data_IF_263691130995
#
_entry.id   IF_263691130995
#
_cell.length_a   1.000
_cell.length_b   1.000
_cell.length_c   1.000
_cell.angle_alpha   90.00
_cell.angle_beta   90.00
_cell.angle_gamma   90.00
#
_symmetry.space_group_name_H-M   'P 1'
#
loop_
_entity.id
_entity.type
_entity.pdbx_description
1 polymer ?
#
# COMPACT_ATOMS: atom_id res chain seq x y z
N UNK A 1 4.40 -2.38 -20.32
CA UNK A 1 2.80 -2.85 -19.90
C UNK A 1 3.09 -2.00 -18.64
N UNK A 2 3.47 -0.73 -18.42
CA UNK A 2 3.23 -0.16 -17.06
C UNK A 2 1.99 0.09 -16.47
N UNK A 3 1.78 -0.71 -15.94
CA UNK A 3 0.31 -0.48 -14.96
C UNK A 3 0.81 0.79 -14.42
N UNK A 4 -0.15 1.77 -15.14
CA UNK A 4 -0.87 2.77 -14.00
C UNK A 4 -1.18 2.59 -12.77
N UNK A 5 -0.28 2.60 -11.43
CA UNK A 5 -1.01 2.32 -10.66
C UNK A 5 -1.84 3.34 -9.76
N UNK A 6 -3.21 2.98 -8.90
CA UNK A 6 -3.89 3.43 -8.64
C UNK A 6 -3.48 4.54 -7.67
N UNK A 7 -3.62 6.10 -7.68
CA UNK A 7 -2.37 6.67 -6.49
C UNK A 7 -3.55 6.92 -5.67
N UNK A 8 -4.49 6.61 -5.35
CA UNK A 8 -5.87 6.83 -4.23
C UNK A 8 -5.90 5.35 -3.65
N UNK A 9 -5.79 4.24 -3.67
CA UNK A 9 -5.30 2.90 -3.44
C UNK A 9 -4.11 2.92 -3.33
N UNK A 10 -2.83 3.33 -3.25
CA UNK A 10 -1.48 3.60 -3.03
C UNK A 10 -1.66 4.38 -1.68
N UNK A 11 -2.11 5.73 -1.83
CA UNK A 11 -2.61 6.22 -0.47
C UNK A 11 -2.96 5.50 0.64
N UNK A 12 -4.68 5.13 -0.10
CA UNK A 12 -5.03 4.13 1.24
C UNK A 12 -4.38 3.64 2.00
N UNK A 13 -3.45 2.17 1.20
CA UNK A 13 -2.76 1.27 1.93
C UNK A 13 -2.04 2.27 2.51
N UNK A 14 -1.05 3.24 2.25
CA UNK A 14 -0.19 3.92 3.06
C UNK A 14 -0.70 4.79 4.23
N UNK A 15 -1.70 5.00 3.98
CA UNK A 15 -2.42 5.62 5.57
C UNK A 15 -2.79 4.31 6.36
N UNK A 16 -3.68 3.40 5.63
CA UNK A 16 -3.45 2.13 7.06
C UNK A 16 -2.96 2.06 7.43
N UNK A 17 -1.46 1.65 6.78
CA UNK A 17 0.00 1.39 7.02
C UNK A 17 0.55 1.86 7.86
N UNK A 18 0.10 3.36 8.06
CA UNK A 18 0.55 4.18 8.74
C UNK A 18 0.18 4.25 10.00
N UNK A 19 -1.15 4.06 10.28
CA UNK A 19 -2.32 3.80 11.39
C UNK A 19 -1.43 3.03 12.39
N UNK A 20 -1.17 1.89 11.99
CA UNK A 20 -1.13 0.60 12.48
C UNK A 20 0.66 0.30 12.76
N UNK A 21 1.48 1.00 12.49
CA UNK A 21 2.48 0.60 12.43
C UNK A 21 3.62 1.55 13.87
N UNK A 22 2.78 2.34 14.21
CA UNK A 22 3.18 3.13 15.55
C UNK A 22 4.54 2.31 16.41
N UNK A 23 4.05 1.05 16.40
CA UNK A 23 4.80 0.26 17.69
C UNK A 23 6.10 -0.37 16.72
N UNK A 24 6.12 -0.52 15.33
CA UNK A 24 7.06 -0.89 15.28
C UNK A 24 8.21 -0.28 13.91
N UNK A 25 9.56 0.51 14.75
CA UNK A 25 10.46 1.38 14.04
C UNK A 25 10.77 0.50 13.10
N UNK A 26 11.52 -0.33 12.54
CA UNK A 26 11.53 -1.00 11.30
C UNK A 26 10.96 -1.06 10.34
N UNK A 27 9.55 -0.99 10.39
CA UNK A 27 8.12 -0.42 9.40
C UNK A 27 8.37 0.50 9.57
N UNK A 28 8.43 1.35 10.36
CA UNK A 28 8.83 2.88 10.22
C UNK A 28 9.87 3.41 8.94
N UNK A 29 11.04 3.44 9.39
CA UNK A 29 11.70 3.33 8.56
C UNK A 29 11.51 3.06 6.93
N UNK A 30 11.07 1.68 7.02
CA UNK A 30 10.71 1.14 5.49
C UNK A 30 9.46 2.03 4.92
N UNK A 31 8.33 2.19 6.04
CA UNK A 31 7.22 3.54 5.33
C UNK A 31 7.51 4.97 4.58
N UNK A 32 9.00 5.29 5.83
CA UNK A 32 9.39 6.31 5.66
C UNK A 32 10.03 6.76 3.93
N UNK A 33 10.39 5.64 4.20
CA UNK A 33 11.57 5.23 2.14
C UNK A 33 10.26 5.29 1.52
N UNK A 34 9.12 4.42 1.68
CA UNK A 34 8.35 4.05 0.57
C UNK A 34 7.35 5.72 0.18
N UNK A 35 7.41 6.53 1.36
CA UNK A 35 6.95 7.64 1.42
C UNK A 35 7.50 8.61 0.23
N UNK A 36 8.68 8.66 0.20
CA UNK A 36 9.76 9.00 -0.49
C UNK A 36 9.80 9.30 -1.30
N UNK A 37 9.60 7.98 -1.88
CA UNK A 37 9.33 7.19 -3.49
C UNK A 37 7.81 7.22 -3.73
N UNK A 38 6.87 7.71 -3.64
CA UNK A 38 5.18 7.94 -3.86
C UNK A 38 4.98 9.63 -3.88
N UNK A 39 5.63 10.29 -3.25
CA UNK A 39 5.65 11.70 -3.11
C UNK A 39 6.76 11.96 -4.42
N UNK A 40 6.50 12.15 -5.61
CA UNK A 40 7.26 13.15 -6.23
C UNK A 40 7.93 14.68 -6.16
N UNK A 41 8.51 14.30 -4.84
CA UNK A 41 8.90 15.78 -4.17
C UNK A 41 10.20 15.80 -4.96
N UNK A 42 10.52 16.70 -6.12
CA UNK A 42 11.44 16.93 -6.53
C UNK A 42 12.48 17.21 -5.40
N UNK A 43 13.51 17.16 -5.15
CA UNK A 43 14.93 17.70 -3.72
C UNK A 43 14.19 19.15 -3.08
N UNK A 44 13.69 19.00 -2.04
CA UNK A 44 14.62 20.46 -0.74
C UNK A 44 15.15 19.12 0.34
N UNK A 45 15.87 18.97 0.80
CA UNK A 45 16.22 18.59 1.89
C UNK A 45 16.02 20.16 2.95
N UNK A 46 15.51 19.76 3.96
CA UNK A 46 15.38 21.17 4.97
C UNK A 46 16.86 21.39 5.35
N UNK A 47 16.97 22.99 4.68
CA UNK A 47 18.17 23.44 4.97
C UNK A 47 19.01 23.69 6.67
N UNK A 48 19.86 22.54 6.51
CA UNK A 48 20.55 22.84 7.30
C UNK A 48 22.10 21.99 7.47
N UNK A 49 22.83 23.33 7.35
CA UNK A 49 24.14 23.07 7.61
C UNK A 49 25.06 22.04 6.34
N UNK A 50 25.65 23.19 6.08
CA UNK A 50 27.22 23.01 4.82
C UNK A 50 27.97 21.18 5.21
N UNK A 51 27.88 20.47 3.99
CA UNK A 51 29.10 19.52 3.91
C UNK A 51 28.13 19.21 2.50
N UNK A 52 29.21 19.56 1.48
CA UNK A 52 29.16 18.95 -0.04
C UNK A 52 29.50 17.91 0.04
N UNK A 53 29.23 16.42 -0.17
CA UNK A 53 29.42 15.43 -0.45
C UNK A 53 28.71 14.44 -1.88
N UNK A 54 29.95 14.19 -2.63
CA UNK A 54 29.22 13.85 -4.10
C UNK A 54 28.54 12.64 -3.93
N UNK A 55 28.09 11.50 -4.73
CA UNK A 55 27.85 9.98 -5.16
C UNK A 55 26.31 9.81 -4.50
N UNK A 56 25.70 9.71 -6.18
CA UNK A 56 24.78 9.17 -6.36
C UNK A 56 23.16 8.84 -5.89
N UNK A 57 22.41 9.40 -6.56
CA UNK A 57 21.12 9.25 -6.18
C UNK A 57 20.36 8.20 -7.64
N UNK A 58 20.50 7.03 -7.44
CA UNK A 58 20.09 6.03 -8.35
C UNK A 58 18.73 5.73 -8.46
N UNK A 59 18.02 6.74 -8.20
CA UNK A 59 16.73 6.78 -8.72
C UNK A 59 16.16 7.06 -10.22
N UNK A 60 15.65 6.14 -11.26
CA UNK A 60 15.58 6.58 -12.59
C UNK A 60 14.51 7.05 -12.75
N UNK A 61 14.62 8.54 -13.02
CA UNK A 61 13.46 9.14 -13.67
C UNK A 61 13.52 9.33 -15.42
N UNK A 62 13.06 7.98 -15.92
CA UNK A 62 13.02 8.07 -16.98
C UNK A 62 12.00 8.83 -18.00
N UNK A 63 12.50 10.16 -18.13
CA UNK A 63 12.24 10.66 -19.70
C UNK A 63 10.96 10.83 -19.88
N UNK A 64 10.21 12.49 -19.59
CA UNK A 64 10.26 13.68 -20.26
C UNK A 64 9.89 15.06 -19.38
N UNK A 65 11.42 15.19 -19.59
CA UNK A 65 11.24 16.80 -19.31
C UNK A 65 12.05 17.50 -20.53
N UNK A 66 11.23 17.46 -21.40
CA UNK A 66 11.89 18.03 -22.83
C UNK A 66 10.67 18.90 -22.95
N UNK A 67 11.38 20.34 -22.47
CA UNK A 67 11.43 21.69 -23.02
C UNK A 67 10.38 22.54 -23.31
N UNK A 68 10.33 23.42 -22.83
CA UNK A 68 9.41 25.11 -23.36
C UNK A 68 8.08 24.88 -22.88
N UNK A 69 8.29 26.39 -21.92
CA UNK A 69 7.28 27.44 -21.49
C UNK A 69 6.01 27.28 -20.70
N UNK A 70 5.72 28.63 -20.07
CA UNK A 70 4.45 28.79 -19.42
C UNK A 70 3.93 29.73 -20.14
N UNK A 71 2.88 28.56 -20.44
CA UNK A 71 1.64 29.27 -20.99
C UNK A 71 0.32 28.21 -20.53
N UNK A 72 -0.47 29.36 -19.90
CA UNK A 72 -1.46 29.10 -19.30
C UNK A 72 -2.88 28.46 -20.00
N UNK A 73 -2.62 26.88 -19.94
CA UNK A 73 -4.10 26.17 -20.83
C UNK A 73 -4.37 25.51 -19.64
N UNK A 74 -6.06 24.85 -19.51
CA UNK A 74 -6.66 24.30 -18.57
C UNK A 74 -6.22 23.04 -18.32
N UNK A 75 -5.34 22.85 -16.89
CA UNK A 75 -5.06 21.61 -16.57
C UNK A 75 -7.06 21.19 -16.54
N UNK A 76 -6.79 19.65 -17.37
CA UNK A 76 -7.79 18.89 -17.47
C UNK A 76 -8.25 17.81 -15.98
N UNK A 77 -9.06 18.61 -15.28
CA UNK A 77 -9.63 18.11 -14.23
C UNK A 77 -9.51 16.59 -14.27
N UNK A 78 -8.60 16.09 -13.18
CA UNK A 78 -8.44 14.59 -13.53
C UNK A 78 -8.63 13.93 -11.96
N UNK A 79 -9.62 14.30 -11.15
CA UNK A 79 -9.62 14.19 -9.94
C UNK A 79 -8.15 14.67 -9.37
N UNK A 80 -8.79 16.04 -8.50
CA UNK A 80 -7.94 16.18 -7.18
C UNK A 80 -8.36 15.14 -6.14
N UNK A 81 -7.44 14.45 -5.60
CA UNK A 81 -7.98 13.32 -4.95
C UNK A 81 -8.22 13.48 -3.82
N UNK A 82 -9.42 13.54 -3.19
CA UNK A 82 -9.76 14.12 -2.04
C UNK A 82 -9.33 13.59 -0.31
N UNK A 83 -7.85 14.09 -0.18
CA UNK A 83 -7.37 13.28 0.84
C UNK A 83 -8.39 13.16 1.89
N UNK A 84 -8.61 13.97 1.87
CA UNK A 84 -10.09 13.93 3.27
C UNK A 84 -10.91 12.48 2.99
N UNK A 85 -11.58 12.47 1.87
CA UNK A 85 -12.25 11.37 1.65
C UNK A 85 -11.07 9.86 1.41
N UNK A 86 -10.62 10.14 1.40
CA UNK A 86 -9.24 8.97 1.79
C UNK A 86 -9.16 8.53 2.84
N UNK A 87 -8.63 9.48 3.57
CA UNK A 87 -8.82 9.51 5.22
C UNK A 87 -9.53 8.41 6.03
N UNK A 88 -10.90 9.31 5.41
CA UNK A 88 -12.30 8.39 5.76
C UNK A 88 -12.27 7.47 5.47
N UNK A 89 -11.94 6.52 4.06
CA UNK A 89 -12.18 5.45 3.82
C UNK A 89 -10.82 4.76 4.49
N UNK A 90 -9.39 5.11 5.09
CA UNK A 90 -8.80 4.42 5.65
C UNK A 90 -9.40 4.12 6.70
N UNK A 91 -9.72 5.32 7.37
CA UNK A 91 -10.17 4.83 8.82
C UNK A 91 -11.20 3.89 9.23
N UNK A 92 -12.32 3.94 7.90
CA UNK A 92 -13.07 2.76 8.12
C UNK A 92 -12.84 1.52 7.64
N UNK A 93 -11.41 1.48 7.07
CA UNK A 93 -11.03 0.32 6.39
C UNK A 93 -10.50 -0.61 8.09
N UNK A 94 -9.27 0.42 8.52
CA UNK A 94 -8.93 0.12 9.61
C UNK A 94 -9.94 -0.49 10.74
N UNK A 95 -10.78 0.45 11.01
CA UNK A 95 -12.04 -0.64 12.08
C UNK A 95 -12.66 -1.71 11.24
N UNK A 96 -12.91 -2.09 10.57
CA UNK A 96 -13.01 -3.74 9.64
C UNK A 96 -11.89 -4.34 9.71
N UNK A 97 -10.90 -3.43 9.60
CA UNK A 97 -9.43 -4.42 9.99
C UNK A 97 -9.40 -5.27 11.58
N UNK A 98 -9.32 -4.36 12.58
CA UNK A 98 -9.59 -4.61 14.01
C UNK A 98 -10.42 -5.70 14.43
N UNK A 99 -11.91 -5.61 13.38
CA UNK A 99 -12.96 -6.66 13.68
C UNK A 99 -12.26 -7.98 12.80
N UNK A 100 -11.01 -8.29 12.07
CA UNK A 100 -10.84 -8.82 10.94
C UNK A 100 -10.00 -9.67 11.80
N UNK A 101 -9.00 -8.91 12.81
CA UNK A 101 -8.15 -9.09 12.81
C UNK A 101 -8.10 -9.99 14.76
N UNK A 102 -8.98 -10.16 14.75
CA UNK A 102 -10.07 -10.64 15.90
C UNK A 102 -10.50 -12.00 15.78
N UNK A 103 -10.38 -12.25 14.60
CA UNK A 103 -10.91 -13.56 14.29
C UNK A 103 -9.97 -14.65 14.18
N UNK A 104 -9.60 -15.72 14.65
CA UNK A 104 -8.88 -16.94 14.80
C UNK A 104 -8.54 -17.58 13.74
N UNK A 105 -9.76 -17.24 12.66
CA UNK A 105 -9.54 -17.62 11.22
C UNK A 105 -8.34 -16.65 10.54
N UNK A 106 -8.71 -15.84 10.98
CA UNK A 106 -7.66 -14.25 10.09
C UNK A 106 -6.03 -14.50 10.35
N UNK A 107 -5.83 -15.01 11.99
CA UNK A 107 -4.52 -15.36 11.86
C UNK A 107 -4.06 -16.38 11.13
N UNK A 108 -5.03 -17.93 11.35
CA UNK A 108 -4.34 -18.99 10.37
C UNK A 108 -4.21 -18.83 9.32
N UNK A 109 -5.01 -17.62 8.50
CA UNK A 109 -4.88 -17.67 7.63
C UNK A 109 -3.67 -17.00 7.03
N UNK A 110 -3.51 -15.37 7.83
CA UNK A 110 -2.33 -14.76 7.75
C UNK A 110 -1.02 -15.79 7.55
N UNK A 111 -0.79 -16.62 8.93
CA UNK A 111 0.07 -17.40 9.18
C UNK A 111 0.45 -18.48 7.87
N UNK A 112 -0.32 -19.00 7.12
CA UNK A 112 -0.22 -19.82 5.62
C UNK A 112 0.54 -18.69 4.31
N UNK A 113 -0.37 -17.87 4.51
CA UNK A 113 0.10 -16.73 3.73
C UNK A 113 1.60 -16.30 3.60
N UNK A 114 2.03 -15.75 4.78
CA UNK A 114 3.38 -15.08 5.60
C UNK A 114 4.18 -16.65 5.08
N UNK A 115 3.89 -17.83 5.41
CA UNK A 115 4.70 -19.06 4.75
C UNK A 115 4.86 -19.13 3.52
N UNK A 116 3.79 -19.17 2.55
CA UNK A 116 3.81 -18.88 1.39
C UNK A 116 4.61 -17.85 0.88
N UNK A 117 4.26 -16.55 1.24
CA UNK A 117 5.28 -15.53 0.86
C UNK A 117 7.04 -15.50 0.77
N UNK A 118 7.07 -16.28 2.03
CA UNK A 118 8.60 -16.89 2.31
C UNK A 118 8.94 -18.03 1.65
N UNK A 119 8.59 -18.59 1.22
CA UNK A 119 8.54 -20.08 0.18
C UNK A 119 8.27 -19.81 -0.83
N UNK A 120 8.07 -18.45 -1.77
CA UNK A 120 7.27 -18.71 -2.75
C UNK A 120 8.35 -17.30 -3.63
N UNK A 121 8.43 -17.26 -4.51
CA UNK A 121 9.91 -16.16 -5.38
C UNK A 121 8.13 -15.20 -5.75
N UNK A 122 8.45 -14.07 -5.84
CA UNK A 122 7.84 -12.39 -5.48
C UNK A 122 7.01 -12.61 -6.69
N UNK A 123 6.88 -13.50 -8.01
CA UNK A 123 6.00 -13.46 -8.84
C UNK A 123 4.67 -14.06 -8.24
N UNK A 124 4.87 -15.00 -7.70
CA UNK A 124 3.45 -15.84 -7.17
C UNK A 124 2.69 -15.60 -5.73
N UNK A 125 3.62 -14.11 -5.37
CA UNK A 125 2.65 -13.12 -3.97
C UNK A 125 1.82 -13.20 -4.82
N UNK A 126 1.32 -12.40 -5.92
CA UNK A 126 -0.13 -11.87 -6.10
C UNK A 126 -1.15 -12.98 -6.03
N UNK A 127 -1.04 -14.14 -6.43
CA UNK A 127 -1.73 -15.11 -6.55
C UNK A 127 -1.52 -15.86 -5.06
N UNK A 128 -0.48 -16.12 -4.48
CA UNK A 128 -1.18 -16.33 -2.94
C UNK A 128 -1.80 -15.39 -2.06
N UNK A 129 -1.88 -13.86 -2.35
CA UNK A 129 -2.24 -13.31 -1.88
C UNK A 129 -3.78 -13.34 -1.97
N UNK A 130 -3.98 -13.27 -3.39
CA UNK A 130 -5.47 -13.76 -4.28
C UNK A 130 -6.33 -14.57 -3.42
N UNK A 131 -5.40 -15.87 -3.36
CA UNK A 131 -6.36 -17.37 -2.69
C UNK A 131 -6.15 -16.91 -1.62
N UNK A 132 -5.92 -16.42 -0.44
CA UNK A 132 -5.62 -16.18 1.24
C UNK A 132 -6.77 -15.03 0.98
N UNK A 133 -7.22 -14.24 0.53
CA UNK A 133 -8.55 -13.21 0.64
C UNK A 133 -9.45 -14.14 0.05
N UNK A 134 -9.67 -14.78 -0.48
CA UNK A 134 -10.55 -15.39 -1.11
C UNK A 134 -11.14 -16.88 -0.19
N UNK A 135 -10.19 -17.27 0.45
CA UNK A 135 -10.41 -18.28 1.43
C UNK A 135 -11.38 -17.30 2.38
N UNK A 136 -11.09 -16.18 2.52
CA UNK A 136 -11.37 -16.13 3.84
C UNK A 136 -12.91 -15.18 3.56
N UNK A 137 -12.63 -14.65 2.06
CA UNK A 137 -14.48 -14.08 1.82
C UNK A 137 -15.42 -14.87 1.59
N UNK A 138 -14.99 -16.62 1.58
CA UNK A 138 -15.68 -17.75 1.01
C UNK A 138 -15.74 -18.41 2.53
N UNK A 139 -14.83 -18.29 3.65
CA UNK A 139 -15.15 -19.05 4.48
C UNK A 139 -15.65 -19.05 5.56
N UNK A 140 -16.83 -18.25 5.43
CA UNK A 140 -17.77 -18.31 6.37
C UNK A 140 -17.45 -16.60 7.27
N UNK A 141 -16.75 -15.72 6.82
CA UNK A 141 -15.94 -14.35 7.25
C UNK A 141 -16.96 -13.78 7.19
N UNK A 142 -17.65 -13.44 5.95
CA UNK A 142 -18.70 -12.44 5.07
C UNK A 142 -19.91 -12.82 6.17
N UNK A 143 -20.11 -14.00 6.89
CA UNK A 143 -21.81 -14.32 7.68
C UNK A 143 -21.84 -13.16 9.39
N UNK A 144 -20.49 -12.55 9.71
CA UNK A 144 -20.25 -11.63 10.52
C UNK A 144 -20.11 -10.03 10.19
N UNK A 145 -20.31 -9.97 9.22
CA UNK A 145 -19.59 -8.98 8.05
C UNK A 145 -20.49 -8.29 6.82
N UNK A 146 -21.71 -9.36 6.76
CA UNK A 146 -22.29 -9.49 5.00
C UNK A 146 -22.90 -7.94 5.00
N UNK A 147 -23.52 -7.16 5.91
CA UNK A 147 -23.54 -5.69 5.75
C UNK A 147 -22.85 -5.09 5.20
N UNK A 148 -21.31 -4.89 5.19
CA UNK A 148 -20.16 -4.52 4.42
C UNK A 148 -20.04 -4.59 3.23
N UNK A 149 -19.85 -3.50 2.11
CA UNK A 149 -19.70 -4.12 0.58
C UNK A 149 -18.25 -4.59 0.26
N UNK A 150 -18.78 -5.47 -0.60
CA UNK A 150 -17.66 -6.41 -0.80
C UNK A 150 -16.08 -6.43 -0.70
N UNK A 151 -16.12 -4.97 -1.53
CA UNK A 151 -14.59 -4.25 -2.05
C UNK A 151 -14.21 -3.37 -1.11
N UNK A 152 -15.19 -3.15 0.29
CA UNK A 152 -14.39 -2.78 1.15
C UNK A 152 -13.73 -3.62 1.93
N UNK A 153 -14.46 -5.20 2.54
CA UNK A 153 -14.03 -6.02 2.72
C UNK A 153 -12.77 -7.04 2.25
N UNK A 154 -12.70 -7.07 0.62
CA UNK A 154 -11.14 -7.14 0.09
C UNK A 154 -10.36 -6.27 0.64
N UNK A 155 -10.85 -4.73 0.17
CA UNK A 155 -8.88 -3.95 0.80
C UNK A 155 -9.00 -3.99 2.06
N UNK A 156 -10.03 -4.29 3.25
CA UNK A 156 -9.69 -4.46 4.58
C UNK A 156 -8.71 -5.54 4.77
N UNK A 157 -9.48 -6.61 4.09
CA UNK A 157 -9.10 -8.23 4.01
C UNK A 157 -7.03 -7.89 3.63
N UNK A 158 -7.03 -7.08 2.25
CA UNK A 158 -5.68 -7.19 1.81
C UNK A 158 -4.92 -6.57 2.21
N UNK A 159 -5.07 -5.57 2.72
CA UNK A 159 -4.55 -4.16 4.11
C UNK A 159 -4.08 -4.96 5.29
N UNK A 160 -4.94 -5.55 5.59
CA UNK A 160 -4.62 -6.27 6.99
C UNK A 160 -3.77 -7.27 6.72
N UNK A 161 -3.72 -7.79 5.60
CA UNK A 161 -2.87 -9.11 5.59
C UNK A 161 -1.56 -8.73 4.93
N UNK A 162 -1.32 -7.56 4.31
CA UNK A 162 -0.14 -6.86 4.43
C UNK A 162 0.63 -6.65 5.44
N UNK A 163 0.07 -5.28 5.98
CA UNK A 163 -0.20 -5.11 8.08
C UNK A 163 0.72 -5.86 8.46
N UNK A 164 0.04 -7.01 8.74
CA UNK A 164 0.76 -8.22 9.41
C UNK A 164 2.05 -8.68 8.85
N UNK A 165 2.16 -8.66 7.25
CA UNK A 165 3.09 -9.07 7.24
C UNK A 165 4.20 -8.17 7.44
N UNK A 166 4.08 -6.94 7.09
CA UNK A 166 5.32 -5.69 7.20
C UNK A 166 5.41 -5.65 8.42
N UNK A 167 4.47 -6.23 9.43
CA UNK A 167 5.13 -5.87 10.85
C UNK A 167 6.27 -7.22 11.61
N UNK A 168 6.28 -8.17 10.80
CA UNK A 168 6.99 -9.57 10.98
C UNK A 168 8.29 -9.95 9.78
N UNK A 169 7.86 -9.16 8.77
CA UNK A 169 9.24 -8.76 8.00
C UNK A 169 9.10 -7.21 6.94
N UNK A 170 9.34 -6.33 8.00
CA UNK A 170 9.66 -5.15 6.98
C UNK A 170 9.90 -4.83 5.75
N UNK A 171 11.31 -5.44 5.71
CA UNK A 171 12.10 -5.63 4.89
C UNK A 171 10.86 -6.53 3.10
N UNK A 172 9.78 -6.72 3.67
CA UNK A 172 9.20 -7.34 2.47
C UNK A 172 8.55 -5.89 1.88
N UNK A 173 7.87 -4.56 2.76
CA UNK A 173 7.02 -3.52 2.63
C UNK A 173 6.94 -3.22 1.33
N UNK A 174 7.86 -2.83 0.48
CA UNK A 174 8.56 -2.74 -0.45
C UNK A 174 7.48 -3.43 -1.62
N UNK A 175 7.68 -4.46 -1.87
CA UNK A 175 7.87 -5.61 -2.88
C UNK A 175 6.26 -6.02 -2.55
N UNK A 176 5.69 -6.03 -1.29
CA UNK A 176 4.38 -6.28 -0.84
C UNK A 176 3.42 -5.41 -1.28
N UNK A 177 3.79 -4.13 -1.15
CA UNK A 177 3.16 -2.88 -1.46
C UNK A 177 2.52 -2.66 -2.63
N UNK A 178 3.40 -2.70 -3.67
CA UNK A 178 3.27 -3.14 -5.09
C UNK A 178 2.18 -4.30 -5.33
N UNK A 179 2.76 -5.68 -5.07
CA UNK A 179 1.99 -6.41 -5.27
C UNK A 179 0.94 -6.21 -4.72
N UNK A 180 0.44 -5.46 -4.05
CA UNK A 180 -1.10 -5.61 -3.37
C UNK A 180 -1.48 -4.63 -4.28
N UNK A 181 -0.86 -3.67 -4.27
CA UNK A 181 -2.01 -3.04 -5.35
C UNK A 181 -1.87 -2.74 -6.95
N UNK A 182 -0.98 -3.83 -6.98
CA UNK A 182 -1.22 -4.91 -8.41
C UNK A 182 -2.92 -5.42 -8.30
N UNK A 183 -2.89 -6.32 -7.10
CA UNK A 183 -3.57 -7.13 -6.90
C UNK A 183 -5.21 -6.30 -7.05
N UNK A 184 -5.27 -5.11 -6.14
CA UNK A 184 -6.27 -4.15 -6.22
C UNK A 184 -6.60 -3.29 -7.22
N UNK A 185 -5.76 -3.07 -8.29
CA UNK A 185 -6.02 -2.54 -9.38
C UNK A 185 -6.60 -3.46 -9.80
N UNK A 186 -6.67 -4.91 -10.18
CA UNK A 186 -7.51 -5.98 -11.14
C UNK A 186 -8.54 -6.25 -10.41
N UNK A 187 -9.15 -5.77 -8.91
CA UNK A 187 -10.49 -5.84 -8.47
C UNK A 187 -11.17 -4.69 -9.02
N UNK A 188 -10.61 -3.66 -9.49
CA UNK A 188 -11.56 -2.28 -9.67
C UNK A 188 -11.84 -2.55 -11.82
#
# INVERSE_FOLDING_TARGET
>A
MDQETDPRTALLLFCFLEDGSSDNKDLQEELTTLKSCLTPSCGIPAEEDDVQSDGHICCNPRQYLDELQPQALPLQRGDIIDEEAVRIVAGELVQIADQLERTVIFQATFWNLFRNLQNRPEENWKFCLSREVEKMLHGGLTQSLDQLPKERLMLALTFTFVKGVCQHAPNMLQRLFRTALQYVHNFS
#
